data_IF_869521107830
#
_entry.id   IF_869521107830
#
_cell.length_a   1.000
_cell.length_b   1.000
_cell.length_c   1.000
_cell.angle_alpha   90.00
_cell.angle_beta   90.00
_cell.angle_gamma   90.00
#
_symmetry.space_group_name_H-M   'P 1'
#
loop_
_entity.id
_entity.type
_entity.pdbx_description
1 polymer ?
#
# COMPACT_ATOMS: atom_id res chain seq x y z
N UNK A 1 25.76 -14.60 7.32
CA UNK A 1 26.07 -15.59 5.90
C UNK A 1 24.88 -16.53 6.36
N UNK A 2 24.19 -16.90 5.57
CA UNK A 2 23.60 -17.58 5.86
C UNK A 2 23.45 -18.84 5.27
N UNK A 3 22.46 -19.15 5.84
CA UNK A 3 22.42 -20.71 5.70
C UNK A 3 22.07 -21.01 4.22
N UNK A 4 22.84 -21.05 3.61
CA UNK A 4 22.09 -22.14 3.31
C UNK A 4 21.28 -23.26 3.57
N UNK A 5 20.06 -22.98 3.02
CA UNK A 5 19.06 -24.18 4.09
C UNK A 5 18.94 -25.19 2.99
N UNK A 6 20.85 -25.64 2.16
CA UNK A 6 20.55 -27.09 1.59
C UNK A 6 20.99 -28.08 2.95
N UNK A 7 20.63 -29.05 2.90
CA UNK A 7 21.08 -30.03 3.97
C UNK A 7 22.69 -30.01 4.64
N UNK A 8 23.47 -29.37 4.19
CA UNK A 8 25.08 -29.48 4.51
C UNK A 8 25.15 -27.67 4.62
N UNK A 9 24.22 -26.87 5.18
CA UNK A 9 24.68 -25.01 5.45
C UNK A 9 23.54 -25.15 6.46
N UNK A 10 24.69 -24.36 7.24
CA UNK A 10 24.02 -23.77 8.34
C UNK A 10 24.01 -22.48 8.67
N UNK A 11 23.37 -21.42 9.36
CA UNK A 11 23.66 -19.86 9.27
C UNK A 11 25.37 -20.12 10.00
N UNK A 12 26.21 -19.10 9.59
CA UNK A 12 27.15 -18.88 10.08
C UNK A 12 27.29 -17.85 11.22
N UNK A 13 26.03 -16.86 11.39
CA UNK A 13 25.55 -16.00 12.70
C UNK A 13 24.31 -15.97 13.10
N UNK A 14 24.53 -16.02 14.35
CA UNK A 14 23.23 -16.09 14.93
C UNK A 14 23.43 -15.53 16.27
N UNK A 15 22.44 -14.66 16.65
CA UNK A 15 21.70 -13.68 18.14
C UNK A 15 22.88 -12.78 17.72
N UNK A 16 23.09 -11.82 16.94
CA UNK A 16 24.18 -10.89 16.77
C UNK A 16 23.11 -9.59 17.30
N UNK A 17 23.69 -8.88 18.12
CA UNK A 17 22.64 -7.43 18.90
C UNK A 17 23.50 -6.12 18.62
N UNK A 18 23.28 -5.21 17.65
CA UNK A 18 24.10 -3.94 17.34
C UNK A 18 23.22 -3.16 17.99
N UNK A 19 23.71 -1.82 18.50
CA UNK A 19 22.48 -1.59 19.57
C UNK A 19 23.50 -0.04 20.04
N UNK A 20 22.41 1.08 20.40
CA UNK A 20 23.46 2.30 20.95
C UNK A 20 23.96 3.02 19.71
N UNK A 21 24.16 2.46 18.41
CA UNK A 21 25.20 3.23 17.67
C UNK A 21 24.47 4.53 16.69
N UNK A 22 25.76 5.24 16.85
CA UNK A 22 25.48 6.16 15.62
C UNK A 22 26.70 5.88 14.46
N UNK A 23 25.64 5.93 13.28
CA UNK A 23 26.87 5.99 11.92
C UNK A 23 26.60 6.21 11.29
N UNK A 24 27.78 7.54 10.80
CA UNK A 24 27.82 8.05 9.84
C UNK A 24 28.43 7.84 8.33
N UNK A 25 27.83 7.68 7.05
CA UNK A 25 28.33 7.20 5.76
C UNK A 25 28.97 8.02 5.22
N UNK A 26 29.11 9.60 5.81
CA UNK A 26 29.96 10.41 5.26
C UNK A 26 29.80 10.34 3.49
N UNK A 27 28.22 10.43 3.59
CA UNK A 27 27.87 10.24 1.67
C UNK A 27 28.78 9.43 0.72
N UNK A 28 29.66 8.51 1.58
CA UNK A 28 30.70 7.82 0.87
C UNK A 28 30.31 6.54 0.72
N UNK A 29 28.83 5.81 1.20
CA UNK A 29 28.33 4.31 1.05
C UNK A 29 27.26 4.00 1.87
N UNK A 30 27.03 3.27 2.64
CA UNK A 30 26.04 2.58 3.25
C UNK A 30 26.23 2.16 4.84
N UNK A 31 25.86 1.71 6.03
CA UNK A 31 25.69 1.76 6.90
C UNK A 31 26.23 0.60 7.55
N UNK A 32 24.77 -0.07 7.57
CA UNK A 32 25.02 -1.91 8.43
C UNK A 32 24.74 -3.17 7.11
N UNK A 33 25.49 -3.80 6.92
CA UNK A 33 24.53 -4.46 6.53
C UNK A 33 24.94 -5.91 7.16
N UNK A 34 23.81 -6.61 7.11
CA UNK A 34 23.51 -7.97 7.71
C UNK A 34 23.11 -8.92 6.26
N UNK A 35 23.83 -10.17 6.12
CA UNK A 35 24.23 -10.66 5.02
C UNK A 35 24.09 -12.69 5.87
N UNK A 36 23.32 -12.39 4.83
CA UNK A 36 22.90 -14.29 5.41
C UNK A 36 22.73 -14.86 6.93
N UNK A 37 22.23 -14.03 7.86
CA UNK A 37 22.59 -13.84 9.36
C UNK A 37 20.81 -14.30 9.52
N UNK A 38 20.73 -15.67 11.37
CA UNK A 38 19.84 -15.38 11.69
C UNK A 38 19.64 -14.60 12.86
N UNK A 39 18.25 -14.53 13.43
CA UNK A 39 17.98 -13.39 14.52
C UNK A 39 19.03 -12.43 14.89
N UNK A 40 19.21 -11.70 13.92
CA UNK A 40 20.07 -10.35 14.26
C UNK A 40 18.76 -9.31 14.78
N UNK A 41 19.27 -8.38 15.77
CA UNK A 41 18.97 -7.55 16.25
C UNK A 41 19.97 -6.13 15.66
N UNK A 42 18.87 -5.09 15.72
CA UNK A 42 19.87 -3.96 15.04
C UNK A 42 18.35 -2.65 15.98
N UNK A 43 18.87 -2.51 17.24
CA UNK A 43 18.13 -1.13 17.88
C UNK A 43 19.09 0.07 18.52
N UNK A 44 17.96 1.08 18.85
CA UNK A 44 18.41 1.95 18.80
C UNK A 44 19.98 3.05 18.63
N UNK A 45 19.63 2.55 16.92
CA UNK A 45 20.39 3.29 15.96
C UNK A 45 20.26 4.59 15.45
N UNK A 46 21.25 4.89 14.99
CA UNK A 46 21.47 6.47 14.20
C UNK A 46 22.26 6.42 12.91
N UNK A 47 21.53 5.85 11.96
CA UNK A 47 22.46 5.79 10.94
C UNK A 47 21.87 7.24 9.66
N UNK A 48 23.00 7.63 9.52
CA UNK A 48 23.18 9.08 8.59
C UNK A 48 23.78 8.95 7.45
N UNK A 49 23.76 10.33 6.45
CA UNK A 49 24.81 10.27 5.28
C UNK A 49 24.92 9.22 4.04
N UNK A 50 24.39 8.28 4.39
CA UNK A 50 24.72 6.70 3.26
C UNK A 50 23.72 7.07 2.28
N UNK A 51 24.46 6.68 1.12
CA UNK A 51 24.29 6.98 -0.25
C UNK A 51 23.79 5.59 -1.02
N UNK A 52 24.13 4.40 -0.65
CA UNK A 52 23.60 3.20 -0.84
C UNK A 52 22.57 2.81 -0.25
N UNK A 53 22.61 1.86 0.60
CA UNK A 53 21.93 1.05 1.81
C UNK A 53 22.46 1.63 3.02
N UNK A 54 21.28 2.37 4.27
CA UNK A 54 21.52 2.56 5.34
C UNK A 54 21.97 1.13 6.28
N UNK A 55 20.63 0.45 5.78
CA UNK A 55 20.85 -1.32 6.21
C UNK A 55 20.32 -1.72 5.17
N UNK A 56 21.09 -2.72 5.11
CA UNK A 56 21.49 -4.05 3.92
C UNK A 56 20.87 -5.45 5.11
N UNK A 57 20.08 -5.83 4.63
CA UNK A 57 19.83 -7.17 5.06
C UNK A 57 19.51 -8.11 3.72
N UNK A 58 20.75 -8.54 3.63
CA UNK A 58 20.62 -9.62 2.27
C UNK A 58 20.65 -11.34 3.14
N UNK A 59 19.76 -12.02 2.40
CA UNK A 59 19.48 -13.39 2.86
C UNK A 59 19.69 -13.71 4.52
N UNK A 60 19.25 -14.94 4.75
CA UNK A 60 18.98 -15.04 6.49
C UNK A 60 17.69 -14.86 6.67
N UNK A 61 16.95 -14.46 8.12
CA UNK A 61 15.77 -14.59 8.35
C UNK A 61 16.11 -13.83 9.60
N UNK A 62 15.12 -13.08 10.23
CA UNK A 62 14.51 -13.02 11.76
C UNK A 62 15.50 -12.09 12.22
N UNK A 63 15.61 -11.19 10.61
CA UNK A 63 16.23 -9.61 11.56
C UNK A 63 15.03 -8.80 12.17
N UNK A 64 15.12 -8.26 12.71
CA UNK A 64 14.39 -6.98 13.86
C UNK A 64 15.33 -5.97 14.05
N UNK A 65 14.88 -4.88 13.28
CA UNK A 65 15.27 -3.38 13.04
C UNK A 65 14.11 -3.14 14.22
N UNK A 66 14.77 -2.11 14.91
CA UNK A 66 13.67 -1.29 15.67
C UNK A 66 14.42 0.01 16.22
N UNK A 67 13.08 0.67 17.06
CA UNK A 67 14.04 2.17 17.48
C UNK A 67 14.91 2.59 16.92
N UNK A 68 15.24 3.32 15.65
CA UNK A 68 15.83 3.52 15.12
C UNK A 68 15.66 4.60 14.14
N UNK A 69 16.70 5.55 13.70
CA UNK A 69 16.61 6.50 12.48
C UNK A 69 17.37 6.75 12.25
N UNK A 70 16.97 6.93 10.25
CA UNK A 70 17.82 6.70 9.08
C UNK A 70 17.38 8.27 8.42
N UNK A 71 18.75 8.72 7.67
CA UNK A 71 18.41 9.29 6.33
C UNK A 71 19.72 10.15 6.11
N UNK A 72 19.51 10.45 5.21
CA UNK A 72 20.47 11.22 4.06
C UNK A 72 21.16 12.47 5.14
N UNK A 73 20.43 13.16 6.01
CA UNK A 73 20.55 14.45 6.44
C UNK A 73 20.17 14.35 7.87
N UNK A 74 20.86 14.95 8.52
CA UNK A 74 21.11 14.68 10.03
C UNK A 74 19.52 15.47 10.52
N UNK A 75 19.13 16.36 9.68
CA UNK A 75 17.76 17.17 9.76
C UNK A 75 16.62 17.20 8.87
N UNK A 76 15.80 16.20 9.79
CA UNK A 76 14.15 16.70 8.55
C UNK A 76 13.79 17.51 7.66
N UNK A 77 13.94 17.47 6.71
CA UNK A 77 13.70 18.98 6.03
C UNK A 77 14.84 19.38 5.22
N UNK A 78 15.62 18.80 5.53
CA UNK A 78 17.32 19.10 4.90
C UNK A 78 17.02 20.34 4.31
N UNK A 79 18.69 20.55 3.70
CA UNK A 79 19.28 21.86 3.36
C UNK A 79 18.46 22.11 2.47
N UNK A 80 18.00 23.66 2.06
CA UNK A 80 17.22 24.11 0.81
C UNK A 80 17.94 23.79 -0.27
N UNK A 81 19.04 23.32 -0.25
CA UNK A 81 19.86 22.99 -1.94
C UNK A 81 19.67 21.13 -1.89
N UNK A 82 19.11 20.52 -1.32
CA UNK A 82 19.24 19.33 -1.32
C UNK A 82 17.72 18.67 -2.10
N UNK A 83 17.41 18.66 -3.63
CA UNK A 83 16.49 18.60 -4.00
C UNK A 83 16.31 16.52 -4.95
N UNK A 84 17.65 16.13 -4.41
CA UNK A 84 17.98 14.90 -4.71
C UNK A 84 18.39 14.01 -3.84
N UNK A 85 17.75 13.38 -2.93
CA UNK A 85 18.05 12.26 -2.45
C UNK A 85 18.23 10.88 -3.12
N UNK A 86 19.24 9.74 -2.96
CA UNK A 86 20.14 8.50 -3.14
C UNK A 86 19.48 7.72 -2.42
N UNK A 87 20.06 6.43 -2.53
CA UNK A 87 20.04 5.15 -1.55
C UNK A 87 18.78 4.87 -1.17
N UNK A 88 18.67 3.69 -0.47
CA UNK A 88 17.51 3.07 0.49
C UNK A 88 17.80 3.25 1.12
N UNK A 89 17.17 3.84 2.78
CA UNK A 89 17.24 3.69 3.88
C UNK A 89 17.26 2.22 4.22
N UNK A 90 16.32 1.76 4.21
CA UNK A 90 16.49 0.16 4.61
C UNK A 90 15.81 -1.01 3.41
N UNK A 91 16.85 -1.91 3.14
CA UNK A 91 16.80 -2.70 2.02
C UNK A 91 16.62 -4.19 2.28
N UNK A 92 15.67 -4.98 2.46
CA UNK A 92 14.94 -5.99 3.18
C UNK A 92 14.74 -6.86 2.08
N UNK A 93 16.09 -7.79 1.51
CA UNK A 93 15.65 -8.89 0.55
C UNK A 93 16.28 -10.74 0.89
N UNK A 94 15.82 -10.37 2.53
CA UNK A 94 15.21 -11.60 3.20
C UNK A 94 14.17 -11.73 3.63
N UNK A 95 13.79 -12.56 4.26
CA UNK A 95 12.35 -13.33 4.39
C UNK A 95 12.20 -13.31 6.40
N UNK A 96 10.84 -13.23 6.59
CA UNK A 96 10.66 -13.38 7.94
C UNK A 96 11.22 -12.04 8.63
N UNK A 97 11.52 -11.35 8.66
CA UNK A 97 12.23 -9.76 9.30
C UNK A 97 10.40 -8.83 9.65
N UNK A 98 11.49 -8.05 10.72
CA UNK A 98 10.51 -7.62 11.47
C UNK A 98 11.47 -5.50 11.49
N UNK A 99 10.49 -4.92 11.10
CA UNK A 99 10.83 -3.19 11.16
C UNK A 99 9.89 -2.57 11.80
N UNK A 100 10.14 -1.82 13.22
CA UNK A 100 9.37 -1.65 14.42
C UNK A 100 9.69 -0.37 14.86
N UNK A 101 8.67 0.87 14.99
CA UNK A 101 8.92 1.95 15.53
C UNK A 101 10.24 2.65 14.65
N UNK A 102 10.71 2.87 13.81
CA UNK A 102 11.97 3.16 12.83
C UNK A 102 11.63 4.69 12.23
N UNK A 103 12.15 5.98 12.35
CA UNK A 103 11.95 6.76 11.30
C UNK A 103 12.73 6.91 10.64
N UNK A 104 12.24 7.34 9.07
CA UNK A 104 13.31 7.75 8.27
C UNK A 104 12.76 8.64 7.23
N UNK A 105 14.02 9.75 7.14
CA UNK A 105 14.08 10.98 6.33
C UNK A 105 14.95 11.20 5.50
N UNK A 106 14.45 11.47 4.47
CA UNK A 106 15.60 11.93 3.52
C UNK A 106 16.57 10.72 2.47
N UNK A 107 15.41 9.96 2.21
CA UNK A 107 15.77 8.59 1.22
C UNK A 107 15.38 8.73 -0.26
N UNK A 108 16.32 7.86 -1.00
CA UNK A 108 14.85 7.88 -2.37
C UNK A 108 13.91 7.06 -2.54
N UNK A 109 14.73 6.07 -1.93
CA UNK A 109 13.55 4.94 -0.79
C UNK A 109 13.75 4.42 0.20
N UNK A 110 12.42 4.73 1.37
CA UNK A 110 12.47 4.77 2.46
C UNK A 110 12.67 3.25 2.69
N UNK A 111 11.83 2.18 2.80
CA UNK A 111 12.34 0.85 2.52
C UNK A 111 11.99 0.05 1.27
N UNK A 112 13.27 -0.62 1.21
CA UNK A 112 12.65 -1.54 -0.20
C UNK A 112 12.64 -3.20 0.30
N UNK A 113 11.58 -3.80 0.02
CA UNK A 113 11.24 -4.81 0.37
C UNK A 113 11.53 -5.87 -0.90
N UNK A 114 12.62 -6.96 -0.82
CA UNK A 114 12.96 -8.08 -2.09
C UNK A 114 12.62 -9.32 -1.62
N UNK A 115 12.19 -9.72 -0.35
CA UNK A 115 11.76 -10.72 0.18
C UNK A 115 10.57 -11.06 0.69
N UNK A 116 9.67 -11.57 1.53
CA UNK A 116 8.63 -12.59 1.81
C UNK A 116 8.25 -12.33 3.74
N UNK A 117 6.95 -12.41 3.56
CA UNK A 117 6.34 -13.01 5.06
C UNK A 117 7.33 -11.83 6.22
N UNK A 118 7.63 -10.37 5.82
CA UNK A 118 7.92 -9.36 6.37
C UNK A 118 6.64 -8.61 7.00
N UNK A 119 7.31 -7.83 7.92
CA UNK A 119 6.11 -7.02 9.33
C UNK A 119 6.76 -5.77 9.00
N UNK A 120 6.02 -4.73 8.82
CA UNK A 120 6.58 -3.31 9.01
C UNK A 120 5.18 -2.40 9.94
N UNK A 121 5.64 -2.46 10.74
CA UNK A 121 4.94 -1.97 12.03
C UNK A 121 5.87 -0.07 13.02
N UNK A 122 4.70 0.67 13.06
CA UNK A 122 4.89 2.01 13.93
C UNK A 122 5.99 2.69 13.08
N UNK A 123 6.87 2.62 11.55
CA UNK A 123 7.57 3.53 10.27
C UNK A 123 7.46 4.66 10.61
N UNK A 124 8.16 5.27 10.65
CA UNK A 124 7.35 7.09 10.23
C UNK A 124 7.89 7.19 8.39
N UNK A 125 7.94 7.29 7.61
CA UNK A 125 8.77 7.43 6.76
C UNK A 125 8.13 9.27 5.94
N UNK A 126 9.11 10.03 6.24
CA UNK A 126 8.81 11.42 5.81
C UNK A 126 9.99 12.12 4.16
N UNK A 127 9.31 12.41 3.67
CA UNK A 127 10.19 12.92 2.52
C UNK A 127 9.63 14.09 1.72
N UNK A 128 9.99 15.55 2.68
CA UNK A 128 9.62 16.51 2.50
C UNK A 128 10.64 17.57 1.08
N UNK A 129 11.40 17.35 1.70
CA UNK A 129 12.44 17.91 0.65
C UNK A 129 12.81 17.52 -0.55
N UNK A 130 11.88 16.55 -0.81
CA UNK A 130 12.06 16.08 -2.74
C UNK A 130 10.75 16.30 -3.15
N UNK A 131 9.63 16.75 -2.20
CA UNK A 131 7.84 17.03 -2.63
C UNK A 131 7.67 15.92 -3.25
N UNK A 132 7.51 14.98 -2.76
CA UNK A 132 6.76 13.85 -3.22
C UNK A 132 8.45 12.46 -4.09
N UNK A 133 9.32 13.27 -4.05
CA UNK A 133 10.43 12.69 -5.15
C UNK A 133 10.71 11.31 -3.95
N UNK A 134 10.59 10.72 -3.91
CA UNK A 134 10.68 9.34 -3.01
C UNK A 134 9.86 8.19 -2.75
N UNK A 135 9.94 7.21 -2.53
CA UNK A 135 8.71 6.10 -2.29
C UNK A 135 9.29 5.90 -1.17
N UNK A 136 8.25 5.53 -0.06
CA UNK A 136 8.01 5.22 1.42
C UNK A 136 8.20 3.90 1.33
N UNK A 137 7.90 3.49 1.12
CA UNK A 137 7.73 1.65 0.94
C UNK A 137 7.92 1.10 -0.43
N UNK A 138 8.54 0.40 -0.84
CA UNK A 138 8.51 -0.56 -1.57
C UNK A 138 8.88 -1.83 -2.03
N UNK A 139 7.52 -2.80 -1.85
CA UNK A 139 7.41 -4.08 -2.14
C UNK A 139 8.24 -4.23 -3.83
N UNK A 140 9.05 -4.85 -4.21
CA UNK A 140 9.68 -5.38 -5.26
C UNK A 140 9.71 -7.06 -5.45
N UNK A 141 8.42 -7.20 -5.07
CA UNK A 141 8.91 -9.20 -5.02
C UNK A 141 7.52 -9.46 -5.60
N UNK A 142 7.40 -9.57 -6.71
CA UNK A 142 5.88 -9.77 -7.87
C UNK A 142 5.24 -11.22 -7.38
N UNK A 143 4.23 -11.20 -6.85
CA UNK A 143 3.63 -12.61 -6.60
C UNK A 143 4.03 -13.27 -5.65
N UNK A 144 4.99 -12.87 -4.45
CA UNK A 144 5.53 -13.39 -3.47
C UNK A 144 5.23 -12.05 -2.28
N UNK A 145 4.18 -11.09 -2.14
CA UNK A 145 5.06 -9.80 -1.26
C UNK A 145 4.62 -10.49 0.12
N UNK A 146 3.55 -11.10 0.59
CA UNK A 146 3.10 -11.87 1.73
C UNK A 146 3.51 -10.69 2.92
N UNK A 147 3.39 -9.38 2.82
CA UNK A 147 3.22 -8.57 3.46
C UNK A 147 2.87 -7.49 4.62
N UNK A 148 3.04 -7.76 5.62
CA UNK A 148 2.30 -6.45 6.81
C UNK A 148 2.86 -5.13 6.62
N UNK A 149 2.26 -4.22 6.51
CA UNK A 149 2.17 -2.26 6.86
C UNK A 149 1.29 -2.36 7.71
N UNK A 150 1.75 -1.95 8.89
CA UNK A 150 0.69 -1.78 9.81
C UNK A 150 1.22 -0.26 11.15
N UNK A 151 -0.39 0.18 11.21
CA UNK A 151 0.69 1.51 12.65
C UNK A 151 1.69 2.73 12.30
N UNK A 152 1.49 2.61 10.89
CA UNK A 152 2.68 3.49 10.14
C UNK A 152 2.16 5.11 9.76
N UNK A 153 3.38 5.71 9.29
CA UNK A 153 2.61 6.82 9.15
C UNK A 153 3.30 7.35 8.01
N UNK A 154 3.21 7.79 6.79
CA UNK A 154 3.64 8.18 5.63
C UNK A 154 3.44 9.69 5.18
N UNK A 155 4.82 10.17 5.12
CA UNK A 155 4.09 11.84 5.29
C UNK A 155 5.20 12.58 4.32
N UNK A 156 4.21 13.03 3.35
CA UNK A 156 4.51 13.20 1.44
C UNK A 156 5.18 12.26 0.56
N UNK A 157 4.95 11.02 1.33
CA UNK A 157 5.71 9.79 0.16
C UNK A 157 4.58 8.65 0.44
N UNK A 158 4.79 7.22 -0.25
CA UNK A 158 3.52 6.61 -0.58
C UNK A 158 4.35 5.27 -0.77
N UNK A 159 3.25 4.19 -0.74
CA UNK A 159 4.08 2.47 -1.56
C UNK A 159 3.41 2.11 -2.25
N UNK A 160 4.76 1.50 -3.00
CA UNK A 160 4.30 0.70 -4.35
C UNK A 160 4.24 -0.64 -4.22
N UNK A 161 3.49 -1.25 -4.74
CA UNK A 161 3.55 -2.71 -4.61
C UNK A 161 3.46 -3.18 -6.15
N UNK A 162 4.38 -4.06 -6.45
CA UNK A 162 4.61 -4.57 -7.92
C UNK A 162 3.65 -6.44 -7.59
N UNK A 163 3.20 -6.60 -8.66
CA UNK A 163 2.04 -7.88 -8.41
C UNK A 163 1.95 -8.41 -6.87
N UNK A 164 0.96 -7.72 -5.76
CA UNK A 164 0.80 -7.72 -4.59
C UNK A 164 0.25 -9.14 -4.19
N UNK A 165 0.68 -10.16 -3.55
CA UNK A 165 0.03 -11.26 -3.21
C UNK A 165 0.19 -11.43 -1.40
N UNK A 166 -0.88 -11.32 -0.95
CA UNK A 166 -1.14 -11.51 0.15
C UNK A 166 -0.37 -10.41 0.92
N UNK A 167 -0.69 -8.99 0.62
CA UNK A 167 -0.37 -7.90 1.37
C UNK A 167 -1.68 -7.44 2.08
N UNK A 168 -1.38 -6.83 3.40
CA UNK A 168 -2.07 -6.24 4.15
C UNK A 168 -1.29 -5.15 4.90
N UNK A 169 -2.28 -3.68 4.61
CA UNK A 169 -2.13 -2.69 4.98
C UNK A 169 -3.35 -1.72 5.42
N UNK A 170 -2.98 -1.80 7.04
CA UNK A 170 -3.98 -0.95 7.47
C UNK A 170 -3.60 -0.04 9.08
N UNK A 171 -4.54 0.59 9.05
CA UNK A 171 -3.76 1.68 10.57
C UNK A 171 -2.86 2.28 10.52
N UNK A 172 -2.71 2.90 8.80
CA UNK A 172 -1.71 4.00 8.81
C UNK A 172 -2.44 5.28 8.32
N UNK A 173 -1.38 6.11 8.66
CA UNK A 173 -1.66 7.66 8.08
C UNK A 173 -1.18 7.74 6.69
N UNK A 174 -1.79 8.55 5.95
CA UNK A 174 -1.46 8.84 4.85
C UNK A 174 -1.67 10.32 4.43
N UNK A 175 -0.39 11.12 4.74
CA UNK A 175 -0.49 12.77 4.41
C UNK A 175 0.06 13.29 3.55
N UNK A 176 -0.21 14.30 3.20
CA UNK A 176 0.51 15.38 2.22
C UNK A 176 0.43 14.65 1.03
N UNK A 177 -0.68 14.64 0.94
CA UNK A 177 -1.21 13.72 -0.89
C UNK A 177 -0.67 12.28 -1.15
N UNK A 178 -0.11 11.65 0.49
CA UNK A 178 0.49 10.31 0.22
C UNK A 178 -0.88 9.21 -0.60
N UNK A 179 -0.20 8.20 -1.16
CA UNK A 179 -1.08 7.18 -2.01
C UNK A 179 -0.28 5.97 -1.57
N UNK A 180 -1.17 4.78 -2.16
CA UNK A 180 -0.76 3.33 -2.61
C UNK A 180 -0.30 3.35 -3.94
N UNK A 181 0.32 2.34 -4.28
CA UNK A 181 0.58 2.22 -6.14
C UNK A 181 0.15 0.93 -6.00
N UNK A 182 -0.85 -0.05 -6.99
CA UNK A 182 -1.02 -1.41 -7.17
C UNK A 182 0.10 -1.29 -8.67
N UNK A 183 0.99 -2.06 -9.02
CA UNK A 183 1.98 -1.87 -10.06
C UNK A 183 1.47 -2.82 -10.61
N UNK A 184 1.49 -3.05 -11.97
CA UNK A 184 1.26 -4.29 -12.67
C UNK A 184 2.37 -4.80 -13.41
N UNK A 185 3.06 -5.65 -13.00
CA UNK A 185 4.18 -6.41 -13.79
C UNK A 185 3.64 -7.60 -15.03
N UNK A 186 3.35 -8.66 -13.98
CA UNK A 186 2.57 -10.02 -14.94
C UNK A 186 1.15 -9.75 -14.77
N UNK A 187 0.72 -8.64 -14.05
CA UNK A 187 -0.91 -8.42 -13.96
C UNK A 187 -1.48 -9.33 -13.09
N UNK A 188 -0.96 -9.30 -11.90
CA UNK A 188 -1.41 -9.99 -10.12
C UNK A 188 -1.80 -9.08 -9.58
N UNK A 189 -3.19 -9.27 -8.63
CA UNK A 189 -3.75 -8.52 -7.73
C UNK A 189 -4.45 -9.83 -6.21
N UNK A 190 -3.89 -10.12 -5.40
CA UNK A 190 -4.29 -11.48 -4.83
C UNK A 190 -4.15 -11.56 -3.79
N UNK A 191 -5.32 -11.38 -2.76
CA UNK A 191 -5.40 -11.23 -1.42
C UNK A 191 -4.81 -10.24 -0.33
N UNK A 192 -5.29 -8.96 -1.19
CA UNK A 192 -4.88 -7.23 -0.90
C UNK A 192 -5.88 -7.09 0.48
N UNK A 193 -5.52 -6.09 1.19
CA UNK A 193 -6.29 -5.63 2.37
C UNK A 193 -5.73 -4.36 2.11
N UNK A 194 -6.33 -3.48 2.14
CA UNK A 194 -5.97 -1.92 2.19
C UNK A 194 -7.20 -1.62 3.07
N UNK A 195 -7.53 -1.21 4.52
CA UNK A 195 -8.40 -1.41 5.16
C UNK A 195 -8.05 -0.41 6.32
N UNK A 196 -8.98 0.32 6.90
CA UNK A 196 -9.16 1.41 7.62
C UNK A 196 -7.56 2.37 8.09
N UNK A 197 -7.83 2.66 7.12
CA UNK A 197 -5.95 3.66 7.01
C UNK A 197 -6.82 5.04 6.86
N UNK A 198 -6.13 6.31 7.57
CA UNK A 198 -6.00 7.57 7.24
C UNK A 198 -5.55 8.12 6.32
N UNK A 199 -6.32 8.92 4.97
CA UNK A 199 -6.01 9.63 4.16
C UNK A 199 -5.85 11.06 4.15
N UNK A 200 -5.15 11.99 4.06
CA UNK A 200 -5.31 13.69 4.08
C UNK A 200 -4.59 14.17 3.06
N UNK A 201 -4.81 14.93 2.25
CA UNK A 201 -4.41 15.59 0.80
C UNK A 201 -4.46 17.19 0.57
N UNK A 202 -4.41 17.70 -0.51
CA UNK A 202 -4.54 18.90 -0.46
C UNK A 202 -5.79 19.54 -0.92
N UNK A 203 -6.68 18.40 -1.54
CA UNK A 203 -7.71 19.13 -2.46
C UNK A 203 -6.93 18.82 -3.81
N UNK A 204 -6.18 18.05 -4.41
CA UNK A 204 -5.48 18.48 -5.89
C UNK A 204 -6.15 17.15 -6.86
N UNK A 205 -6.91 16.21 -5.62
CA UNK A 205 -7.63 15.28 -6.90
C UNK A 205 -6.81 14.00 -6.99
N UNK A 206 -6.05 14.10 -5.82
CA UNK A 206 -4.92 12.57 -5.57
C UNK A 206 -5.98 11.14 -5.61
N UNK A 207 -5.89 10.08 -5.96
CA UNK A 207 -6.49 8.77 -5.91
C UNK A 207 -5.83 8.21 -4.94
N UNK A 208 -6.47 8.17 -3.45
CA UNK A 208 -5.54 7.35 -2.34
C UNK A 208 -5.06 5.50 -2.84
N UNK A 209 -6.02 5.08 -3.44
CA UNK A 209 -4.99 3.93 -4.45
C UNK A 209 -5.16 4.05 -6.33
N UNK A 210 -4.16 3.93 -6.72
CA UNK A 210 -3.55 3.80 -7.82
C UNK A 210 -2.96 2.96 -8.95
N UNK A 211 -3.67 2.20 -9.73
CA UNK A 211 -3.41 1.40 -10.63
C UNK A 211 -1.76 1.74 -11.91
N UNK A 212 -0.80 1.60 -11.53
CA UNK A 212 0.36 1.56 -12.12
C UNK A 212 0.17 0.39 -13.59
N UNK A 213 -0.38 0.47 -14.58
CA UNK A 213 -0.47 -0.77 -15.84
C UNK A 213 0.20 -0.25 -16.77
N UNK A 214 1.08 0.47 -16.37
CA UNK A 214 2.31 1.17 -17.65
C UNK A 214 2.57 -0.83 -18.29
N UNK A 215 2.96 -1.49 -17.69
CA UNK A 215 3.52 -2.93 -18.21
C UNK A 215 2.27 -3.97 -18.64
N UNK A 216 0.92 -3.59 -18.49
CA UNK A 216 0.29 -4.28 -18.64
C UNK A 216 -1.08 -4.11 -17.64
N UNK A 217 -2.30 -4.48 -18.28
CA UNK A 217 -3.43 -4.60 -17.27
C UNK A 217 -3.24 -5.81 -15.90
N UNK A 218 -3.76 -5.20 -15.00
CA UNK A 218 -4.33 -6.58 -13.96
C UNK A 218 -5.03 -7.59 -14.88
N UNK A 219 -4.60 -9.33 -15.04
CA UNK A 219 -5.53 -9.98 -15.25
C UNK A 219 -6.01 -11.13 -14.40
N UNK A 220 -5.27 -11.07 -13.24
CA UNK A 220 -5.36 -12.36 -11.98
C UNK A 220 -5.77 -11.44 -10.66
N UNK A 221 -7.31 -10.83 -10.76
CA UNK A 221 -7.25 -9.96 -9.49
C UNK A 221 -8.53 -11.14 -8.86
N UNK A 222 -8.06 -10.77 -7.40
CA UNK A 222 -8.71 -11.88 -6.72
C UNK A 222 -8.76 -11.76 -5.06
N UNK A 223 -9.67 -11.83 -4.11
CA UNK A 223 -9.31 -11.68 -2.85
C UNK A 223 -9.09 -10.12 -2.79
N UNK A 224 -9.40 -9.11 -2.80
CA UNK A 224 -9.00 -7.79 -3.56
C UNK A 224 -9.80 -7.20 -2.56
N UNK A 225 -9.82 -6.45 -1.24
CA UNK A 225 -10.72 -5.84 -0.23
C UNK A 225 -9.83 -4.33 0.08
N UNK A 226 -10.16 -3.32 -0.22
CA UNK A 226 -10.15 -1.99 -0.53
C UNK A 226 -11.23 -0.93 0.26
N UNK A 227 -11.28 -0.73 1.63
CA UNK A 227 -12.65 -0.15 2.04
C UNK A 227 -12.10 0.25 3.57
N UNK A 228 -13.35 0.70 4.03
CA UNK A 228 -13.15 1.63 5.34
C UNK A 228 -12.03 2.80 5.44
N UNK A 229 -11.34 2.83 4.51
CA UNK A 229 -10.71 3.98 4.29
C UNK A 229 -11.18 5.75 5.37
N UNK A 230 -10.65 6.13 5.58
CA UNK A 230 -11.13 7.38 6.22
C UNK A 230 -10.11 8.93 5.35
N UNK A 231 -11.05 9.07 4.45
CA UNK A 231 -10.41 10.77 3.12
C UNK A 231 -10.96 12.30 3.14
N UNK A 232 -10.32 12.91 3.71
CA UNK A 232 -10.12 14.23 3.36
C UNK A 232 -8.79 14.76 2.29
N UNK A 233 -9.56 15.57 1.52
CA UNK A 233 -9.08 16.16 0.78
C UNK A 233 -7.59 15.51 -0.51
N UNK A 234 -8.73 14.42 -0.58
CA UNK A 234 -7.95 12.61 -1.90
C UNK A 234 -9.42 12.35 -2.06
N UNK A 235 -9.47 11.58 -3.53
CA UNK A 235 -10.23 10.94 -4.02
C UNK A 235 -10.42 9.58 -2.63
N UNK A 236 -11.65 9.30 -2.80
CA UNK A 236 -11.84 7.44 -2.06
C UNK A 236 -12.09 6.90 -3.46
N UNK A 237 -11.00 5.66 -3.16
CA UNK A 237 -11.40 4.29 -3.91
C UNK A 237 -11.22 3.67 -2.79
N UNK A 238 -12.15 2.40 -3.59
CA UNK A 238 -12.34 1.34 -2.94
C UNK A 238 -13.37 0.30 -3.78
N UNK A 239 -12.97 -1.47 -3.28
CA UNK A 239 -13.11 -2.29 -4.05
C UNK A 239 -14.80 -2.47 -3.79
N UNK A 240 -15.59 -1.80 -2.52
CA UNK A 240 -17.34 -1.77 -2.20
C UNK A 240 -17.73 -0.18 -2.41
N UNK A 241 -18.99 0.07 -3.33
CA UNK A 241 -18.98 0.85 -3.41
C UNK A 241 -20.68 1.30 -3.39
N UNK A 242 -21.17 2.01 -2.47
CA UNK A 242 -22.65 2.84 -2.49
C UNK A 242 -23.32 3.95 -3.18
N UNK A 243 -24.46 3.93 -3.72
CA UNK A 243 -25.14 5.23 -3.98
C UNK A 243 -26.62 4.62 -4.03
N UNK A 244 -27.20 6.20 -4.62
CA UNK A 244 -28.66 5.92 -4.47
C UNK A 244 -28.65 6.83 -5.50
N UNK A 245 -30.07 6.70 -6.63
CA UNK A 245 -30.73 7.44 -7.58
C UNK A 245 -32.35 7.64 -6.70
N UNK A 246 -32.50 9.04 -7.04
CA UNK A 246 -34.22 9.33 -6.67
C UNK A 246 -34.90 10.33 -8.10
N UNK A 247 -35.86 9.36 -8.28
CA UNK A 247 -36.80 10.15 -9.58
C UNK A 247 -38.01 9.49 -9.86
N UNK A 248 -38.31 10.27 -10.75
CA UNK A 248 -39.53 9.55 -11.53
C UNK A 248 -39.45 8.70 -12.97
N UNK A 249 -39.60 7.75 -12.84
CA UNK A 249 -39.07 6.62 -14.46
C UNK A 249 -39.12 5.03 -13.59
N UNK A 250 -38.68 4.47 -15.05
CA UNK A 250 -38.54 3.44 -15.19
C UNK A 250 -37.12 2.60 -14.97
N UNK A 251 -36.20 3.35 -15.33
CA UNK A 251 -34.85 3.00 -15.14
C UNK A 251 -33.91 3.89 -14.42
N UNK A 252 -33.17 3.21 -13.63
CA UNK A 252 -32.23 3.77 -13.02
C UNK A 252 -30.88 3.83 -13.19
N UNK A 253 -29.90 4.51 -13.70
CA UNK A 253 -28.75 4.09 -13.89
C UNK A 253 -27.35 4.93 -12.66
N UNK A 254 -26.81 3.72 -12.24
CA UNK A 254 -25.66 4.39 -11.37
C UNK A 254 -24.53 4.23 -11.77
N UNK A 255 -23.42 5.27 -11.82
CA UNK A 255 -21.83 5.57 -12.56
C UNK A 255 -20.97 5.13 -10.96
N UNK A 256 -20.46 4.00 -10.99
CA UNK A 256 -19.18 3.57 -10.12
C UNK A 256 -17.73 4.13 -10.14
N UNK A 257 -17.97 4.62 -11.47
CA UNK A 257 -16.12 4.70 -11.53
C UNK A 257 -15.49 5.59 -11.20
N UNK A 258 -16.03 6.27 -10.40
CA UNK A 258 -15.25 7.73 -9.95
C UNK A 258 -14.80 6.70 -7.90
N UNK A 259 -15.21 5.90 -7.47
CA UNK A 259 -14.63 4.99 -6.43
C UNK A 259 -14.22 3.70 -6.40
N UNK A 260 -14.86 3.11 -7.53
CA UNK A 260 -14.17 1.22 -7.71
C UNK A 260 -13.11 1.68 -8.24
N UNK A 261 -12.17 0.90 -7.84
CA UNK A 261 -10.76 0.55 -8.08
C UNK A 261 -10.65 0.14 -9.38
N UNK A 262 -11.12 -1.20 -9.66
CA UNK A 262 -10.50 -2.03 -10.82
C UNK A 262 -11.41 -1.28 -11.86
N UNK A 263 -11.14 -1.05 -13.09
CA UNK A 263 -12.35 -1.12 -14.20
C UNK A 263 -13.28 -2.47 -14.42
N UNK A 264 -14.64 -2.44 -14.86
CA UNK A 264 -15.58 -3.35 -15.71
C UNK A 264 -15.37 -4.35 -14.31
N UNK A 265 -15.25 -4.67 -13.17
CA UNK A 265 -15.10 -5.57 -12.29
C UNK A 265 -16.24 -5.81 -10.84
N UNK A 266 -17.28 -5.12 -11.46
CA UNK A 266 -18.44 -5.22 -10.24
C UNK A 266 -18.85 -7.00 -10.56
N UNK A 267 -18.48 -7.89 -9.28
CA UNK A 267 -18.90 -9.18 -8.96
C UNK A 267 -20.21 -9.60 -8.05
N UNK A 268 -20.34 -8.42 -7.61
CA UNK A 268 -21.86 -8.76 -6.84
C UNK A 268 -22.70 -7.48 -7.01
N UNK A 269 -23.63 -6.97 -7.08
CA UNK A 269 -24.81 -6.15 -6.74
C UNK A 269 -25.85 -6.50 -6.14
N UNK A 270 -26.11 -5.42 -4.83
CA UNK A 270 -27.46 -5.69 -4.18
C UNK A 270 -28.00 -4.35 -4.36
N UNK A 271 -29.54 -4.81 -4.37
CA UNK A 271 -29.91 -3.21 -4.41
C UNK A 271 -31.50 -3.71 -3.61
N UNK A 272 -32.30 -2.16 -3.75
CA UNK A 272 -33.82 -2.12 -3.35
C UNK A 272 -33.99 -1.04 -3.67
N UNK A 273 -35.88 -1.01 -3.91
CA UNK A 273 -36.42 0.27 -4.29
C UNK A 273 -37.18 0.63 -3.58
N UNK A 274 -37.17 1.72 -2.99
CA UNK A 274 -38.35 2.35 -1.76
C UNK A 274 -39.23 3.02 -3.18
N UNK A 275 -40.83 3.17 -2.85
CA UNK A 275 -41.50 3.29 -3.63
C UNK A 275 -42.71 4.04 -2.78
N UNK A 276 -43.22 5.39 -2.70
CA UNK A 276 -44.25 5.93 -2.19
C UNK A 276 -45.90 5.59 -2.95
N UNK A 277 -45.83 5.36 -4.05
CA UNK A 277 -46.76 4.75 -5.07
C UNK A 277 -47.31 3.47 -4.60
N UNK A 278 -48.90 3.56 -4.83
CA UNK A 278 -49.45 2.48 -4.32
C UNK A 278 -49.43 1.04 -5.37
N UNK A 279 -48.77 1.26 -6.14
CA UNK A 279 -48.19 0.57 -7.16
C UNK A 279 -47.18 -0.17 -6.76
N UNK A 280 -46.99 -2.02 -7.43
CA UNK A 280 -45.96 -2.50 -6.60
C UNK A 280 -45.43 -3.04 -8.26
N UNK A 281 -44.32 -2.35 -8.86
CA UNK A 281 -44.01 -3.03 -10.53
C UNK A 281 -42.78 -4.32 -9.81
N UNK A 282 -43.35 -4.69 -11.20
CA UNK A 282 -42.11 -6.00 -11.35
C UNK A 282 -40.68 -5.22 -11.76
N UNK A 283 -39.16 -5.20 -10.88
CA UNK A 283 -38.32 -4.90 -10.94
C UNK A 283 -36.92 -5.97 -11.23
N UNK A 284 -35.85 -5.26 -12.25
CA UNK A 284 -35.40 -6.72 -12.32
C UNK A 284 -33.39 -5.74 -12.19
N UNK A 285 -31.97 -6.16 -11.70
CA UNK A 285 -30.87 -5.93 -12.52
C UNK A 285 -30.92 -6.28 -13.71
N UNK A 286 -30.60 -4.92 -14.77
CA UNK A 286 -30.51 -5.39 -16.58
C UNK A 286 -29.44 -5.40 -16.84
N UNK A 287 -28.34 -3.94 -16.09
CA UNK A 287 -27.41 -4.41 -16.77
C UNK A 287 -26.17 -4.25 -15.93
N UNK A 288 -24.84 -4.44 -15.87
CA UNK A 288 -23.72 -4.36 -14.89
C UNK A 288 -22.48 -4.33 -16.24
N UNK A 289 -22.14 -3.32 -16.52
CA UNK A 289 -21.05 -3.01 -17.63
C UNK A 289 -20.65 -1.75 -16.98
N UNK A 290 -19.04 -1.62 -17.30
CA UNK A 290 -18.10 -0.58 -17.54
C UNK A 290 -18.18 0.34 -15.66
N UNK A 291 -18.44 -0.65 -14.36
CA UNK A 291 -18.71 -0.18 -13.11
C UNK A 291 -20.03 0.98 -13.38
N UNK A 292 -20.79 0.14 -14.39
CA UNK A 292 -22.44 1.34 -14.03
C UNK A 292 -23.23 0.05 -13.67
N UNK A 293 -24.12 0.28 -12.96
CA UNK A 293 -25.15 -0.68 -12.52
C UNK A 293 -26.89 -0.09 -13.48
N UNK A 294 -27.93 -0.98 -13.57
CA UNK A 294 -28.82 -0.52 -14.57
C UNK A 294 -30.42 -1.14 -13.79
N UNK A 295 -30.90 -0.50 -13.10
CA UNK A 295 -32.30 -1.12 -12.30
C UNK A 295 -33.61 -0.54 -13.48
N UNK A 296 -34.04 -1.88 -13.40
CA UNK A 296 -35.47 -1.05 -14.12
C UNK A 296 -36.76 -1.80 -13.48
N UNK A 297 -37.56 -1.33 -14.13
CA UNK A 297 -39.25 -1.55 -13.50
C UNK A 297 -39.96 -1.67 -14.83
N UNK A 298 -40.84 -2.68 -14.27
CA UNK A 298 -42.28 -2.64 -15.42
C UNK A 298 -43.30 -1.45 -15.75
N UNK A 299 -43.01 -0.34 -14.89
CA UNK A 299 -43.88 0.82 -14.54
C UNK A 299 -43.02 2.15 -14.39
N UNK A 300 -43.45 3.08 -14.85
CA UNK A 300 -42.77 4.54 -14.63
C UNK A 300 -43.61 4.87 -13.28
N UNK A 301 -42.74 4.62 -12.00
CA UNK A 301 -43.06 4.84 -10.60
C UNK A 301 -41.99 6.62 -10.21
N UNK A 302 -42.31 6.93 -8.81
CA UNK A 302 -41.83 7.78 -8.18
C UNK A 302 -40.76 6.75 -6.72
N UNK A 303 -39.52 6.50 -7.38
CA UNK A 303 -39.23 5.62 -6.60
C UNK A 303 -37.19 6.42 -6.11
N UNK A 304 -36.69 5.83 -4.81
CA UNK A 304 -35.33 6.09 -4.16
C UNK A 304 -34.99 4.54 -4.80
N UNK A 305 -33.69 4.53 -5.85
CA UNK A 305 -33.20 3.50 -5.89
C UNK A 305 -32.09 3.50 -5.03
N UNK A 306 -31.32 1.98 -4.17
CA UNK A 306 -30.18 1.98 -3.66
C UNK A 306 -29.68 0.97 -3.82
N UNK A 307 -28.11 1.20 -4.52
CA UNK A 307 -27.30 -0.01 -4.72
C UNK A 307 -25.82 0.43 -3.95
N UNK A 308 -25.91 -1.57 -3.55
CA UNK A 308 -24.27 -1.74 -3.65
C UNK A 308 -23.34 -2.82 -4.21
N UNK A 309 -22.03 -1.77 -4.68
CA UNK A 309 -21.51 -2.97 -5.80
C UNK A 309 -20.18 -3.41 -4.77
N UNK A 310 -19.98 -4.87 -5.36
CA UNK A 310 -18.56 -4.94 -4.64
C UNK A 310 -17.95 -6.21 -6.00
N UNK A 311 -16.48 -5.59 -5.97
CA UNK A 311 -15.51 -5.92 -6.92
C UNK A 311 -14.92 -7.50 -6.40
N UNK A 312 -14.63 -7.75 -5.21
CA UNK A 312 -14.58 -8.98 -4.25
C UNK A 312 -14.75 -10.23 -5.49
N UNK A 313 -13.65 -11.15 -5.69
CA UNK A 313 -13.63 -12.40 -6.73
C UNK A 313 -13.14 -13.24 -5.93
N UNK A 314 -13.85 -14.61 -5.50
CA UNK A 314 -13.08 -15.69 -4.83
C UNK A 314 -12.33 -16.27 -5.41
N UNK A 315 -11.55 -17.15 -5.04
CA UNK A 315 -10.68 -18.18 -5.59
C UNK A 315 -11.42 -18.94 -6.75
#
# INVERSE_FOLDING_TARGET
>A
MGAQLSSSSSYNYEYITLKDLMLDSSYKGGGIAVRNSLRTSIDNCYIAHFTSNGILVQGGHETYIRNSFLGQHITAGGDHGEKMFSGTAISLMGNDNAITDVVIFSAAIGILVSGQANIISGVHCYNKATGFGGTGIYLKLPGLTQTRIVNSYLDYTGIVAEDPVQLHISNTFFLGDAYIVLKSINGVANGINIVDNMFGGSDKGVDIVQLDQSKGPFKDIKQVVIDRNNVKGMNIKATVARGSVNGVGNSWVMDFNRVLVFPNLISHVQYSISSTSSQFPNHALRNVSNNRVQIQTSLNVSASVFVIVDQWVAN
#
